data_IF_355771927430
#
_entry.id   IF_355771927430
#
_cell.length_a   1.000
_cell.length_b   1.000
_cell.length_c   1.000
_cell.angle_alpha   90.00
_cell.angle_beta   90.00
_cell.angle_gamma   90.00
#
_symmetry.space_group_name_H-M   'P 1'
#
loop_
_entity.id
_entity.type
_entity.pdbx_description
1 polymer ?
#
# COMPACT_ATOMS: atom_id res chain seq x y z
N UNK A 1 5.81 -11.73 47.89
CA UNK A 1 5.41 -12.11 46.63
C UNK A 1 5.35 -10.57 45.72
N UNK A 2 6.42 -11.13 44.89
CA UNK A 2 7.03 -9.55 43.94
C UNK A 2 6.58 -8.77 43.53
N UNK A 3 6.86 -7.48 44.18
CA UNK A 3 6.42 -6.12 43.40
C UNK A 3 7.58 -5.78 42.89
N UNK A 4 8.41 -5.79 41.75
CA UNK A 4 9.61 -4.62 41.47
C UNK A 4 8.17 -3.50 41.22
N UNK A 5 8.89 -2.42 42.10
CA UNK A 5 8.75 -0.84 41.76
C UNK A 5 8.64 -0.16 40.41
N UNK A 6 10.09 -1.34 39.54
CA UNK A 6 10.29 -0.44 38.22
C UNK A 6 9.21 -0.95 37.02
N UNK A 7 7.84 -2.09 37.36
CA UNK A 7 7.72 -2.43 35.99
C UNK A 7 6.53 -2.29 36.11
N UNK A 8 5.76 -2.11 34.59
CA UNK A 8 4.49 -1.30 34.85
C UNK A 8 3.90 -2.61 34.71
N UNK A 9 3.01 -3.01 35.01
CA UNK A 9 1.49 -4.12 34.92
C UNK A 9 0.49 -3.21 34.81
N UNK A 10 0.51 -2.75 34.18
CA UNK A 10 -1.14 -2.11 33.09
C UNK A 10 -1.47 -3.25 32.07
N UNK A 11 -2.84 -3.61 31.77
CA UNK A 11 -3.11 -4.25 31.14
C UNK A 11 -2.70 -3.70 29.93
N UNK A 12 -2.53 -2.68 29.02
CA UNK A 12 -1.62 -2.27 27.93
C UNK A 12 -0.09 -2.86 28.34
N UNK A 13 0.68 -2.53 28.99
CA UNK A 13 1.88 -2.77 29.17
C UNK A 13 1.92 -4.81 29.25
N UNK A 14 1.17 -5.34 29.65
CA UNK A 14 0.98 -6.84 29.99
C UNK A 14 0.56 -7.35 28.29
N UNK A 15 -0.05 -6.66 27.47
CA UNK A 15 -0.41 -7.19 26.55
C UNK A 15 0.58 -6.42 25.38
N UNK A 16 1.47 -5.38 25.33
CA UNK A 16 2.63 -5.02 24.56
C UNK A 16 3.43 -5.58 24.96
N UNK A 17 4.20 -6.14 26.05
CA UNK A 17 5.04 -6.88 26.39
C UNK A 17 5.02 -8.14 26.13
N UNK A 18 3.79 -9.24 26.40
CA UNK A 18 3.39 -10.32 25.39
C UNK A 18 3.84 -10.19 23.59
N UNK A 19 2.54 -9.54 23.69
CA UNK A 19 3.41 -9.51 21.67
C UNK A 19 4.72 -9.29 21.32
N UNK A 20 5.62 -8.30 21.97
CA UNK A 20 6.72 -8.19 21.43
C UNK A 20 7.82 -9.07 21.90
N UNK A 21 7.12 -9.60 23.08
CA UNK A 21 7.94 -11.26 23.24
C UNK A 21 8.04 -12.31 22.32
N UNK A 22 6.77 -12.79 22.06
CA UNK A 22 6.47 -13.19 21.02
C UNK A 22 6.61 -13.44 19.30
N UNK A 23 7.14 -11.91 19.02
CA UNK A 23 7.28 -11.61 17.92
C UNK A 23 8.69 -11.57 17.12
N UNK A 24 9.69 -11.54 19.26
CA UNK A 24 11.06 -11.46 19.03
C UNK A 24 11.46 -13.12 19.05
N UNK A 25 12.97 -13.28 18.22
CA UNK A 25 13.78 -14.52 18.32
C UNK A 25 14.46 -14.25 19.25
N UNK A 26 14.28 -14.88 20.31
CA UNK A 26 15.49 -14.13 21.42
C UNK A 26 17.19 -15.28 21.53
N UNK A 27 16.94 -16.44 20.51
CA UNK A 27 18.09 -17.14 19.82
C UNK A 27 19.02 -16.50 19.18
N UNK A 28 18.62 -15.16 18.66
CA UNK A 28 19.36 -14.73 17.70
C UNK A 28 20.13 -13.56 19.05
N UNK A 29 21.42 -13.34 18.64
CA UNK A 29 22.38 -12.26 18.98
C UNK A 29 22.17 -10.58 18.41
N UNK A 30 21.16 -10.01 19.38
CA UNK A 30 21.20 -8.99 19.10
C UNK A 30 22.06 -7.42 18.38
N UNK A 31 23.37 -7.82 18.90
CA UNK A 31 24.41 -7.01 18.31
C UNK A 31 25.03 -7.67 17.04
N UNK A 32 24.63 -8.66 16.95
CA UNK A 32 25.06 -9.36 15.56
C UNK A 32 23.94 -9.34 14.39
N UNK A 33 22.73 -9.84 14.65
CA UNK A 33 21.58 -9.31 13.56
C UNK A 33 20.11 -9.25 14.55
N UNK A 34 19.94 -7.69 14.85
CA UNK A 34 19.10 -7.12 15.38
C UNK A 34 17.68 -7.53 15.03
N UNK A 35 17.51 -7.43 13.71
CA UNK A 35 16.56 -7.46 12.88
C UNK A 35 16.01 -9.13 13.03
N UNK A 36 17.10 -10.40 13.15
CA UNK A 36 16.03 -11.74 13.57
C UNK A 36 16.06 -11.51 15.07
N UNK A 37 16.88 -10.65 15.74
CA UNK A 37 16.09 -11.09 17.58
C UNK A 37 14.51 -10.02 17.76
N UNK A 38 14.62 -9.15 16.87
CA UNK A 38 13.49 -8.01 17.24
C UNK A 38 12.44 -8.57 16.45
N UNK A 39 12.62 -9.45 15.44
CA UNK A 39 11.77 -10.22 14.49
C UNK A 39 11.31 -11.46 14.02
N UNK A 40 12.51 -12.27 14.49
CA UNK A 40 12.45 -14.02 13.82
C UNK A 40 11.55 -14.59 13.98
N UNK A 41 10.54 -13.93 15.52
CA UNK A 41 9.21 -14.77 15.82
C UNK A 41 8.49 -14.15 14.89
N UNK A 42 8.27 -13.52 14.17
CA UNK A 42 6.97 -13.05 12.89
C UNK A 42 6.62 -13.88 12.31
N UNK A 43 8.02 -14.49 11.77
CA UNK A 43 7.13 -15.57 10.97
C UNK A 43 6.45 -16.54 11.05
N UNK A 44 6.41 -17.28 12.08
CA UNK A 44 6.06 -17.87 13.31
C UNK A 44 4.11 -18.01 13.30
N UNK A 45 4.13 -16.56 13.53
CA UNK A 45 2.76 -16.10 13.43
C UNK A 45 1.64 -15.60 12.73
N UNK A 46 2.78 -15.60 11.38
CA UNK A 46 1.72 -15.77 9.91
C UNK A 46 2.30 -16.94 9.43
N UNK A 47 1.06 -17.47 9.06
CA UNK A 47 1.22 -18.61 8.73
C UNK A 47 1.19 -17.95 6.31
N UNK A 48 2.33 -18.46 5.87
CA UNK A 48 2.77 -18.21 4.51
C UNK A 48 1.47 -18.54 3.65
N UNK A 49 0.45 -17.47 3.44
CA UNK A 49 -0.44 -17.96 2.24
C UNK A 49 0.41 -17.28 1.24
N UNK A 50 0.96 -18.46 0.13
CA UNK A 50 1.37 -18.03 -0.67
C UNK A 50 0.61 -17.22 -2.30
N UNK A 51 -0.72 -16.54 -1.75
CA UNK A 51 -0.98 -15.99 -2.55
C UNK A 51 -1.10 -14.42 -2.35
N UNK A 52 -0.54 -14.12 -0.94
CA UNK A 52 -0.29 -12.93 -0.12
C UNK A 52 1.53 -12.53 0.05
N UNK A 53 2.36 -13.11 -1.17
CA UNK A 53 3.86 -12.62 -0.94
C UNK A 53 4.07 -11.21 -0.39
N UNK A 54 3.31 -10.15 -0.65
CA UNK A 54 4.37 -8.86 -0.55
C UNK A 54 3.62 -7.88 0.02
N UNK A 55 2.66 -8.22 1.14
CA UNK A 55 1.91 -6.83 2.27
C UNK A 55 2.08 -7.75 3.74
N UNK A 56 3.23 -7.81 4.72
CA UNK A 56 2.96 -7.77 5.71
C UNK A 56 3.61 -6.66 6.64
N UNK A 57 2.30 -5.53 6.69
CA UNK A 57 2.52 -4.70 7.86
C UNK A 57 0.77 -4.54 8.46
N UNK A 58 0.84 -4.42 9.72
CA UNK A 58 -0.72 -4.91 10.25
C UNK A 58 -1.43 -3.28 9.90
N UNK A 59 -0.84 -2.28 8.94
CA UNK A 59 -1.98 -1.59 7.93
C UNK A 59 -2.73 -2.22 6.62
N UNK A 60 -2.13 -3.34 6.14
CA UNK A 60 -2.27 -3.95 5.12
C UNK A 60 -3.75 -5.00 5.29
N UNK A 61 -4.30 -5.17 6.20
CA UNK A 61 -5.72 -5.87 6.47
C UNK A 61 -7.01 -4.61 6.23
N UNK A 62 -6.17 -3.33 6.55
CA UNK A 62 -7.78 -2.20 5.79
C UNK A 62 -7.24 -1.97 4.49
N UNK A 63 -6.43 -2.19 3.95
CA UNK A 63 -6.33 -2.08 2.52
C UNK A 63 -7.18 -3.26 1.28
N UNK A 64 -7.22 -4.28 2.05
CA UNK A 64 -8.15 -5.25 1.20
C UNK A 64 -9.32 -6.17 1.79
N UNK A 65 -10.16 -5.04 1.94
CA UNK A 65 -11.40 -5.70 2.24
C UNK A 65 -12.41 -6.97 1.57
N UNK A 66 -13.14 -7.71 1.82
CA UNK A 66 -13.23 -8.97 1.56
C UNK A 66 -14.03 -8.74 0.10
N UNK A 67 -14.84 -7.71 0.10
CA UNK A 67 -15.68 -7.08 -1.47
C UNK A 67 -14.97 -7.37 -2.96
N UNK A 68 -13.00 -7.33 -2.81
CA UNK A 68 -12.85 -7.67 -3.96
C UNK A 68 -12.29 -8.84 -4.61
N UNK A 69 -13.75 -10.08 -4.26
CA UNK A 69 -13.48 -11.16 -4.69
C UNK A 69 -14.61 -11.04 -6.41
N UNK A 70 -15.22 -9.65 -6.47
CA UNK A 70 -15.44 -8.86 -7.94
C UNK A 70 -14.38 -8.89 -8.64
N UNK A 71 -13.90 -9.76 -9.56
CA UNK A 71 -12.40 -9.26 -10.59
C UNK A 71 -12.77 -7.74 -11.02
N UNK A 72 -12.09 -7.66 -11.91
CA UNK A 72 -12.04 -6.64 -12.49
C UNK A 72 -13.19 -6.37 -13.41
N UNK A 73 -13.83 -7.00 -13.28
CA UNK A 73 -15.62 -6.35 -13.76
C UNK A 73 -15.91 -4.91 -13.77
N UNK A 74 -16.09 -4.76 -12.55
CA UNK A 74 -15.89 -2.89 -11.82
C UNK A 74 -15.67 -2.22 -12.66
N UNK A 75 -13.85 -2.28 -12.75
CA UNK A 75 -13.37 -2.05 -14.04
C UNK A 75 -13.30 -1.56 -15.20
N UNK A 76 -14.25 -2.86 -16.18
CA UNK A 76 -14.60 -2.97 -17.43
C UNK A 76 -15.53 -2.26 -17.41
N UNK A 77 -16.92 -2.17 -16.68
CA UNK A 77 -17.79 -1.43 -16.96
C UNK A 77 -18.12 0.15 -16.37
N UNK A 78 -17.56 0.47 -14.76
CA UNK A 78 -17.13 2.08 -14.26
C UNK A 78 -16.33 2.37 -14.81
N UNK A 79 -15.43 2.07 -15.67
CA UNK A 79 -14.21 2.93 -15.80
C UNK A 79 -13.59 2.82 -17.34
N UNK A 80 -13.68 1.86 -18.23
CA UNK A 80 -13.17 1.68 -19.17
C UNK A 80 -14.29 2.15 -19.94
N UNK A 81 -15.85 1.59 -19.89
CA UNK A 81 -16.85 2.03 -21.11
C UNK A 81 -17.16 3.77 -21.55
N UNK A 82 -17.53 4.52 -19.54
CA UNK A 82 -17.45 5.75 -19.95
C UNK A 82 -16.29 6.63 -20.36
N UNK A 83 -15.12 5.99 -20.30
CA UNK A 83 -14.09 6.37 -20.91
C UNK A 83 -13.78 6.66 -22.26
N UNK A 84 -14.12 5.88 -23.12
CA UNK A 84 -14.94 5.67 -24.90
C UNK A 84 -14.19 4.66 -24.88
N UNK A 85 -13.92 3.25 -24.60
CA UNK A 85 -13.63 2.28 -24.43
C UNK A 85 -12.14 2.08 -24.85
N UNK A 86 -11.46 0.22 -24.72
CA UNK A 86 -10.29 0.37 -25.06
C UNK A 86 -10.35 -0.89 -26.60
N UNK A 87 -9.58 -0.28 -27.90
CA UNK A 87 -9.28 -0.88 -28.81
C UNK A 87 -9.04 -3.09 -28.79
N UNK A 88 -8.30 -3.06 -27.82
CA UNK A 88 -8.46 -4.60 -27.53
C UNK A 88 -10.23 -5.18 -26.99
N UNK A 89 -10.74 -4.57 -26.24
CA UNK A 89 -11.83 -4.98 -25.40
C UNK A 89 -12.84 -4.78 -26.62
N UNK A 90 -13.35 -3.86 -27.31
CA UNK A 90 -14.52 -3.82 -28.37
C UNK A 90 -14.32 -3.95 -29.63
N UNK A 91 -14.55 -4.90 -30.43
CA UNK A 91 -15.14 -5.13 -31.63
C UNK A 91 -15.24 -3.83 -32.52
N UNK A 92 -15.90 -2.78 -32.12
CA UNK A 92 -15.92 -1.66 -32.70
C UNK A 92 -15.52 -0.30 -32.39
N UNK A 93 -14.53 0.02 -32.07
CA UNK A 93 -13.86 0.93 -31.48
C UNK A 93 -13.34 1.89 -32.34
N UNK A 94 -13.47 2.73 -32.93
CA UNK A 94 -13.36 3.98 -33.76
C UNK A 94 -11.99 4.99 -33.19
N UNK A 95 -10.93 4.85 -34.45
CA UNK A 95 -9.72 4.87 -33.80
C UNK A 95 -9.60 6.86 -34.25
N UNK A 96 -11.13 7.07 -34.88
CA UNK A 96 -10.61 8.67 -34.83
C UNK A 96 -11.65 9.10 -34.28
N UNK A 97 -12.03 8.69 -33.24
CA UNK A 97 -12.93 9.34 -31.79
C UNK A 97 -12.07 9.73 -30.83
N UNK A 98 -10.92 9.05 -30.78
CA UNK A 98 -10.24 8.84 -29.39
C UNK A 98 -8.97 10.24 -29.55
N UNK A 99 -8.91 10.70 -28.48
CA UNK A 99 -8.41 11.96 -28.11
C UNK A 99 -7.03 11.77 -26.75
N UNK A 100 -6.01 11.43 -27.42
CA UNK A 100 -5.13 10.98 -26.38
C UNK A 100 -5.05 12.34 -25.05
N UNK A 101 -5.09 13.70 -25.48
CA UNK A 101 -4.55 14.85 -24.29
C UNK A 101 -6.00 14.76 -23.60
N UNK A 102 -7.31 14.64 -24.17
CA UNK A 102 -8.26 14.48 -23.09
C UNK A 102 -8.36 13.04 -22.81
N UNK A 103 -7.62 12.06 -22.99
CA UNK A 103 -7.79 10.95 -21.96
C UNK A 103 -6.42 10.90 -20.99
N UNK A 104 -5.78 11.63 -21.46
CA UNK A 104 -4.79 11.74 -20.17
C UNK A 104 -4.46 12.59 -19.70
N UNK A 105 -5.51 13.67 -19.35
CA UNK A 105 -6.25 14.47 -18.31
C UNK A 105 -6.76 13.86 -17.61
N UNK A 106 -7.94 13.16 -18.43
CA UNK A 106 -9.13 12.55 -17.08
C UNK A 106 -8.65 11.50 -16.06
N UNK A 107 -7.52 10.80 -16.59
CA UNK A 107 -6.45 9.25 -16.10
C UNK A 107 -5.92 10.27 -14.62
N UNK A 108 -5.27 10.99 -15.51
CA UNK A 108 -4.40 11.83 -14.46
C UNK A 108 -5.35 12.85 -13.59
N UNK A 109 -6.18 13.20 -13.62
CA UNK A 109 -6.40 13.89 -12.94
C UNK A 109 -8.11 13.11 -11.88
N UNK A 110 -8.79 12.49 -12.54
CA UNK A 110 -9.49 11.46 -11.91
C UNK A 110 -9.28 10.02 -11.47
N UNK A 111 -8.56 9.24 -11.81
CA UNK A 111 -8.17 8.34 -11.25
C UNK A 111 -6.77 8.23 -10.42
N UNK A 112 -5.78 9.56 -10.82
CA UNK A 112 -4.40 9.72 -10.18
C UNK A 112 -3.50 9.03 -10.58
N UNK A 113 -3.79 8.74 -12.30
CA UNK A 113 -2.76 7.43 -12.38
C UNK A 113 -1.88 7.68 -13.28
N UNK A 114 -0.67 7.97 -13.44
CA UNK A 114 0.58 8.89 -14.31
C UNK A 114 0.61 7.71 -14.86
N UNK A 115 -0.20 7.88 -16.54
CA UNK A 115 0.00 7.48 -17.58
C UNK A 115 1.02 8.18 -18.37
N UNK A 116 1.93 7.53 -18.89
CA UNK A 116 3.11 7.72 -19.81
C UNK A 116 4.39 8.52 -19.16
N UNK A 117 3.58 9.49 -18.04
CA UNK A 117 4.54 10.22 -17.04
C UNK A 117 3.79 10.55 -15.82
N UNK A 118 4.57 11.27 -14.80
CA UNK A 118 3.73 11.55 -13.41
C UNK A 118 3.92 13.11 -13.57
N UNK A 119 2.51 13.49 -13.47
CA UNK A 119 2.60 14.76 -13.15
C UNK A 119 2.38 14.93 -11.80
N UNK A 120 3.13 16.36 -10.39
CA UNK A 120 2.87 16.34 -9.77
C UNK A 120 2.70 18.12 -9.46
N UNK A 121 2.01 18.11 -8.21
CA UNK A 121 2.11 19.25 -7.57
C UNK A 121 3.21 19.64 -6.45
N UNK A 122 4.30 20.37 -6.58
CA UNK A 122 5.37 20.56 -5.73
C UNK A 122 5.59 21.88 -5.25
N UNK A 123 6.56 21.41 -4.17
CA UNK A 123 6.99 23.34 -3.71
C UNK A 123 7.85 23.78 -4.97
N UNK A 124 8.37 24.78 -5.36
CA UNK A 124 9.86 25.33 -5.89
C UNK A 124 11.28 24.87 -4.81
N UNK A 125 12.15 24.14 -5.41
CA UNK A 125 13.34 23.85 -4.56
C UNK A 125 13.63 25.30 -4.40
N UNK A 126 13.97 26.29 -5.26
CA UNK A 126 14.31 27.65 -5.38
C UNK A 126 13.85 28.55 -4.46
N UNK A 127 12.39 29.01 -4.35
CA UNK A 127 11.08 29.26 -3.69
C UNK A 127 10.03 28.67 -2.99
N UNK A 128 10.22 28.54 -1.82
CA UNK A 128 9.76 28.10 -1.07
C UNK A 128 7.90 28.59 -0.65
N UNK A 129 7.97 29.38 -1.27
CA UNK A 129 6.90 30.40 -1.05
C UNK A 129 5.52 30.12 -2.34
N UNK A 130 6.41 29.20 -3.58
CA UNK A 130 5.59 29.10 -5.00
C UNK A 130 5.12 27.57 -5.14
N UNK A 131 4.33 27.28 -5.75
CA UNK A 131 4.14 25.84 -6.66
C UNK A 131 4.53 25.60 -7.60
N UNK A 132 4.90 24.86 -8.04
CA UNK A 132 5.08 24.65 -9.62
C UNK A 132 5.11 23.25 -9.99
N UNK A 133 4.70 22.66 -11.07
CA UNK A 133 4.00 21.35 -11.82
C UNK A 133 5.52 20.88 -12.17
N UNK A 134 5.22 19.35 -11.68
CA UNK A 134 7.19 18.68 -11.75
C UNK A 134 6.40 17.67 -12.69
N UNK A 135 6.98 17.81 -13.79
CA UNK A 135 6.75 16.14 -14.56
C UNK A 135 8.27 15.13 -13.92
N UNK A 136 8.56 14.51 -13.02
CA UNK A 136 9.55 13.79 -12.85
C UNK A 136 10.12 12.53 -13.69
#
# INVERSE_FOLDING_TARGET
>A
MFTDQNTCISPICLKTASYEKYIMDETANPCTNFYQFACGGYASIYTPNPLVVGILCPFSILLFPPQMQVRGQPMLNQVIKPFGGWYVLEDNWDASTFDLHKQLKIVHVTFWTPALYALRLSTDTTDWTKKVLEVP
#
